data_IF_008591521728
#
_entry.id   IF_008591521728
#
_cell.length_a   1.000
_cell.length_b   1.000
_cell.length_c   1.000
_cell.angle_alpha   90.00
_cell.angle_beta   90.00
_cell.angle_gamma   90.00
#
_symmetry.space_group_name_H-M   'P 1'
#
loop_
_entity.id
_entity.type
_entity.pdbx_description
1 polymer ?
#
# COMPACT_ATOMS: atom_id res chain seq x y z
N UNK A 1 7.43 -11.56 -26.58
CA UNK A 1 8.18 -10.78 -25.66
C UNK A 1 7.09 -10.70 -24.09
N UNK A 2 8.16 -10.77 -23.26
CA UNK A 2 7.34 -10.41 -22.08
C UNK A 2 6.99 -9.08 -21.28
N UNK A 3 5.58 -9.09 -20.56
CA UNK A 3 5.17 -7.73 -19.96
C UNK A 3 4.98 -8.03 -19.03
N UNK A 4 5.62 -6.80 -17.93
CA UNK A 4 5.19 -6.73 -16.65
C UNK A 4 4.33 -5.37 -16.59
N UNK A 5 3.31 -5.65 -16.19
CA UNK A 5 2.40 -4.30 -15.81
C UNK A 5 2.29 -4.21 -14.25
N UNK A 6 2.30 -3.16 -13.57
CA UNK A 6 2.87 -2.37 -12.15
C UNK A 6 1.37 -1.88 -12.06
N UNK A 7 0.74 -2.46 -11.26
CA UNK A 7 -1.09 -2.01 -11.11
C UNK A 7 -0.32 -1.19 -9.31
N UNK A 8 0.01 0.58 -9.56
CA UNK A 8 0.37 1.04 -8.22
C UNK A 8 -0.86 1.76 -7.56
N UNK A 9 -0.87 1.53 -6.19
CA UNK A 9 -1.72 2.35 -5.54
C UNK A 9 -1.42 4.00 -5.52
N UNK A 10 -2.33 4.58 -4.75
CA UNK A 10 -2.24 6.12 -4.95
C UNK A 10 -0.15 6.05 -4.86
N UNK A 11 0.38 6.63 -5.52
CA UNK A 11 1.73 7.25 -5.37
C UNK A 11 2.26 8.52 -4.59
N UNK A 12 2.76 8.28 -3.44
CA UNK A 12 2.86 9.43 -2.98
C UNK A 12 4.19 9.51 -2.11
N UNK A 13 4.80 10.74 -1.85
CA UNK A 13 6.06 11.22 -1.48
C UNK A 13 6.02 12.17 0.11
N UNK A 14 7.17 12.13 0.74
CA UNK A 14 6.75 12.70 1.90
C UNK A 14 6.01 13.61 2.36
N UNK A 15 6.31 14.53 1.17
CA UNK A 15 5.62 15.99 1.58
C UNK A 15 3.91 15.72 1.55
N UNK A 16 3.68 14.76 0.96
CA UNK A 16 2.40 14.85 1.01
C UNK A 16 1.53 14.04 2.55
N UNK A 17 2.25 13.44 3.11
CA UNK A 17 2.19 12.68 4.60
C UNK A 17 1.69 13.45 5.36
N UNK A 18 1.98 14.78 5.29
CA UNK A 18 1.13 15.56 6.19
C UNK A 18 0.15 15.98 6.39
N UNK A 19 -0.31 15.69 5.00
CA UNK A 19 -1.96 16.11 4.53
C UNK A 19 -2.71 14.75 4.92
N UNK A 20 -1.83 13.44 5.24
CA UNK A 20 -2.66 12.28 5.61
C UNK A 20 -3.83 12.57 7.04
N UNK A 21 -3.45 13.48 8.01
CA UNK A 21 -4.18 13.52 9.08
C UNK A 21 -5.84 14.30 8.31
N UNK A 22 -5.83 15.03 7.34
CA UNK A 22 -6.94 15.56 6.63
C UNK A 22 -8.00 14.61 6.69
N UNK A 23 -7.50 12.74 6.22
CA UNK A 23 -8.45 11.74 5.70
C UNK A 23 -8.58 11.27 7.16
N UNK A 24 -8.79 11.60 7.93
CA UNK A 24 -8.51 10.58 9.14
C UNK A 24 -10.34 10.73 9.50
N UNK A 25 -11.09 11.97 9.82
CA UNK A 25 -12.06 12.38 10.18
C UNK A 25 -13.36 11.76 9.52
N UNK A 26 -12.99 11.32 8.27
CA UNK A 26 -13.83 10.63 7.33
C UNK A 26 -13.12 9.46 6.79
N UNK A 27 -13.39 8.04 7.12
CA UNK A 27 -12.94 7.27 6.34
C UNK A 27 -13.42 6.48 5.02
N UNK A 28 -15.00 7.16 4.80
CA UNK A 28 -15.32 6.48 3.33
C UNK A 28 -14.67 7.37 2.59
N UNK A 29 -14.13 9.04 2.41
CA UNK A 29 -13.80 9.89 1.29
C UNK A 29 -12.24 8.91 0.90
N UNK A 30 -11.82 7.70 0.97
CA UNK A 30 -10.82 6.89 0.48
C UNK A 30 -11.05 5.79 0.48
N UNK A 31 -11.96 5.45 0.41
CA UNK A 31 -12.86 3.87 0.72
C UNK A 31 -12.75 3.35 -0.98
N UNK A 32 -12.36 3.90 -1.91
CA UNK A 32 -12.39 3.31 -3.39
C UNK A 32 -10.90 2.70 -3.40
N UNK A 33 -10.11 3.22 -2.59
CA UNK A 33 -8.63 2.25 -2.96
C UNK A 33 -8.31 1.31 -1.84
N UNK A 34 -9.12 1.24 -0.79
CA UNK A 34 -8.85 0.97 0.32
C UNK A 34 -8.12 1.56 1.42
N UNK A 35 -7.92 2.60 1.62
CA UNK A 35 -6.84 3.36 2.37
C UNK A 35 -5.35 3.25 2.01
N UNK A 36 -5.24 2.49 0.72
CA UNK A 36 -4.05 2.39 0.15
C UNK A 36 -3.34 3.45 -0.22
N UNK A 37 -1.90 3.33 -0.41
CA UNK A 37 -1.04 4.28 -0.84
C UNK A 37 0.81 3.33 -1.61
N UNK A 38 1.57 4.50 -1.97
CA UNK A 38 2.60 3.74 -2.00
C UNK A 38 3.61 4.63 -1.80
N UNK A 39 4.69 4.88 -1.13
CA UNK A 39 5.68 5.62 -1.53
C UNK A 39 6.22 5.74 -2.82
N UNK A 40 6.85 7.18 -3.28
CA UNK A 40 7.41 7.13 -4.61
C UNK A 40 8.87 6.34 -4.59
N UNK A 41 9.27 6.17 -3.46
CA UNK A 41 10.75 5.61 -3.36
C UNK A 41 10.33 4.13 -3.35
N UNK A 42 9.77 3.59 -2.90
CA UNK A 42 9.55 2.04 -3.17
C UNK A 42 8.41 2.13 -4.85
N UNK A 43 7.48 2.81 -5.10
CA UNK A 43 7.51 2.71 -6.50
C UNK A 43 8.59 2.81 -7.66
N UNK A 44 9.09 3.55 -7.58
CA UNK A 44 10.57 3.43 -7.93
C UNK A 44 11.56 1.94 -8.04
N UNK A 45 11.27 1.57 -6.83
CA UNK A 45 12.54 0.44 -6.37
C UNK A 45 11.18 -0.75 -7.34
N UNK A 46 10.35 -0.66 -7.33
CA UNK A 46 9.21 -1.61 -7.63
C UNK A 46 9.72 -1.97 -9.40
N UNK A 47 9.31 -0.62 -9.81
CA UNK A 47 9.96 -0.56 -11.43
C UNK A 47 11.14 -1.04 -11.57
N UNK A 48 12.13 -0.81 -11.04
CA UNK A 48 13.39 -0.85 -11.12
C UNK A 48 13.45 -2.75 -11.10
N UNK A 49 12.95 -3.25 -10.22
CA UNK A 49 12.84 -4.66 -10.08
C UNK A 49 11.90 -5.57 -10.95
N UNK A 50 10.96 -4.85 -11.29
CA UNK A 50 10.10 -5.56 -12.71
C UNK A 50 11.08 -5.40 -14.28
N UNK A 51 12.10 -3.84 -13.85
CA UNK A 51 12.43 -4.80 -14.92
C UNK A 51 14.17 -5.92 -15.02
N UNK A 52 14.42 -5.94 -13.87
CA UNK A 52 15.58 -7.09 -13.58
C UNK A 52 14.73 -8.39 -13.47
N UNK A 53 13.77 -8.60 -13.14
CA UNK A 53 12.80 -9.83 -13.04
C UNK A 53 13.07 -10.73 -14.49
N UNK A 54 12.93 -11.61 -14.28
CA UNK A 54 12.97 -13.05 -15.15
C UNK A 54 11.35 -12.84 -15.48
N UNK A 55 11.38 -13.05 -16.63
CA UNK A 55 9.40 -12.69 -16.81
C UNK A 55 9.33 -13.41 -18.44
N UNK A 56 8.03 -14.18 -18.50
CA UNK A 56 7.42 -14.77 -19.41
C UNK A 56 5.97 -14.41 -19.62
N UNK A 57 5.76 -14.55 -20.73
CA UNK A 57 4.32 -13.93 -20.74
C UNK A 57 3.60 -12.60 -20.12
N UNK A 58 2.71 -12.29 -19.86
CA UNK A 58 2.15 -11.34 -19.54
C UNK A 58 1.34 -11.33 -18.37
N UNK A 59 1.98 -10.75 -17.24
CA UNK A 59 1.48 -10.44 -15.60
C UNK A 59 1.05 -9.40 -14.96
N UNK A 60 0.41 -9.21 -14.06
CA UNK A 60 0.26 -7.88 -13.43
C UNK A 60 0.50 -8.04 -11.78
N UNK A 61 0.90 -7.24 -11.06
CA UNK A 61 1.35 -6.95 -9.36
C UNK A 61 0.90 -5.65 -9.08
N UNK A 62 -0.16 -6.10 -7.92
CA UNK A 62 -0.39 -4.94 -7.30
C UNK A 62 0.98 -4.40 -6.10
N UNK A 63 1.34 -2.84 -6.64
CA UNK A 63 2.16 -2.30 -5.67
C UNK A 63 1.65 -1.31 -4.32
N UNK A 64 1.79 -2.03 -3.62
CA UNK A 64 1.06 -0.86 -2.47
C UNK A 64 2.32 -1.16 -1.09
N UNK A 65 2.49 -0.01 -0.37
CA UNK A 65 2.54 0.11 1.05
C UNK A 65 2.50 -1.20 1.40
N UNK A 66 2.91 -1.39 2.66
CA UNK A 66 2.36 -2.41 4.04
C UNK A 66 1.60 -1.91 4.89
N UNK A 67 0.99 -0.45 4.78
CA UNK A 67 0.03 -0.20 5.64
C UNK A 67 -1.03 0.92 4.75
N UNK A 68 -2.17 1.41 5.80
CA UNK A 68 -3.23 2.37 5.27
C UNK A 68 -2.37 3.70 5.38
N UNK A 69 -3.45 4.62 4.55
CA UNK A 69 -2.96 5.69 4.91
C UNK A 69 -4.06 6.86 6.44
N UNK A 70 -4.43 5.57 6.79
CA UNK A 70 -5.49 6.24 8.34
C UNK A 70 -4.48 5.51 9.64
N UNK A 71 -4.98 6.52 10.58
CA UNK A 71 -4.56 6.25 11.73
C UNK A 71 -5.01 5.23 12.59
N UNK A 72 -6.11 4.63 12.21
CA UNK A 72 -6.79 3.48 13.19
C UNK A 72 -6.86 2.31 12.10
N UNK A 73 -6.80 1.16 12.81
CA UNK A 73 -6.85 -0.50 12.80
C UNK A 73 -7.81 -0.43 11.23
N UNK A 74 -6.81 -1.16 10.79
CA UNK A 74 -7.44 -2.26 9.49
C UNK A 74 -8.96 -2.67 9.92
N UNK A 75 -9.30 -3.20 11.23
CA UNK A 75 -10.33 -4.11 10.85
C UNK A 75 -11.70 -3.04 11.49
N UNK A 76 -11.16 -1.78 12.21
CA UNK A 76 -11.88 -0.60 12.54
C UNK A 76 -12.61 -0.23 11.03
N UNK A 77 -11.35 0.03 9.94
CA UNK A 77 -12.22 0.59 9.03
C UNK A 77 -13.15 -0.58 8.08
N UNK A 78 -12.95 -1.23 8.16
CA UNK A 78 -13.92 -2.65 7.92
C UNK A 78 -14.99 -2.56 8.00
N UNK A 79 -15.21 -2.46 9.94
CA UNK A 79 -16.49 -2.79 10.47
C UNK A 79 -17.27 -1.76 10.52
N UNK A 80 -16.95 -0.27 9.80
CA UNK A 80 -17.37 0.99 9.63
C UNK A 80 -18.00 0.74 8.47
N UNK A 81 -17.21 0.93 7.55
CA UNK A 81 -17.24 0.84 6.30
C UNK A 81 -17.82 -0.41 5.21
N UNK A 82 -17.12 -0.91 5.48
CA UNK A 82 -17.31 -2.33 4.37
C UNK A 82 -18.08 -3.80 5.86
N UNK A 83 -19.11 -2.87 6.57
CA UNK A 83 -19.73 -4.44 7.47
C UNK A 83 -20.07 -5.37 6.51
N UNK A 84 -19.81 -6.77 7.17
CA UNK A 84 -19.59 -7.97 6.96
C UNK A 84 -18.95 -8.66 5.59
N UNK A 85 -17.89 -7.64 5.56
CA UNK A 85 -16.91 -8.45 4.73
C UNK A 85 -16.02 -8.86 5.06
N UNK A 86 -15.72 -9.91 5.19
CA UNK A 86 -14.75 -10.94 6.02
C UNK A 86 -13.35 -10.68 5.33
N UNK A 87 -12.51 -10.63 6.37
CA UNK A 87 -11.10 -10.85 6.32
C UNK A 87 -10.19 -12.08 5.70
N UNK A 88 -9.80 -12.29 4.66
CA UNK A 88 -9.48 -13.57 4.33
C UNK A 88 -8.36 -14.42 5.02
N UNK A 89 -7.66 -13.38 5.65
CA UNK A 89 -6.26 -13.87 6.52
C UNK A 89 -6.34 -12.19 7.05
N UNK A 90 -5.77 -12.45 8.19
CA UNK A 90 -4.69 -11.64 8.99
C UNK A 90 -3.87 -10.82 8.57
N UNK A 91 -4.37 -9.17 8.50
CA UNK A 91 -3.36 -7.77 7.78
C UNK A 91 -2.25 -7.14 8.77
N UNK A 92 -2.82 -7.65 10.31
CA UNK A 92 -2.15 -6.72 11.20
C UNK A 92 -3.10 -6.11 11.77
N UNK A 93 -2.57 -4.81 12.72
CA UNK A 93 -3.32 -3.91 12.91
C UNK A 93 -4.07 -2.47 12.06
N UNK A 94 -2.21 -2.09 11.59
CA UNK A 94 -2.43 -1.22 10.30
C UNK A 94 -2.22 -1.91 8.90
N UNK A 95 -2.15 -2.88 8.97
CA UNK A 95 -1.73 -3.60 7.60
C UNK A 95 -2.90 -3.39 6.19
N UNK A 96 -2.12 -3.20 5.03
CA UNK A 96 -2.68 -2.74 3.66
C UNK A 96 -3.71 -4.17 3.47
N UNK A 97 -5.19 -3.63 3.17
CA UNK A 97 -5.82 -4.58 2.24
C UNK A 97 -5.93 -4.89 1.03
N UNK A 98 -4.41 -4.52 0.42
CA UNK A 98 -4.01 -4.36 -1.14
C UNK A 98 -3.38 -5.54 -0.76
N UNK A 99 -3.39 -7.00 -1.61
CA UNK A 99 -2.48 -7.95 -1.48
C UNK A 99 -1.21 -7.69 -2.38
N UNK A 100 0.16 -7.84 -1.83
CA UNK A 100 1.68 -7.53 -2.60
C UNK A 100 1.96 -8.79 -2.66
N UNK A 101 1.72 -9.78 -2.26
CA UNK A 101 2.31 -11.33 -2.17
C UNK A 101 2.82 -11.69 -3.17
N UNK A 102 1.92 -11.64 -4.40
CA UNK A 102 2.69 -11.88 -5.74
C UNK A 102 4.23 -11.31 -6.23
N UNK A 103 4.30 -9.67 -5.76
CA UNK A 103 5.47 -8.84 -6.59
C UNK A 103 6.19 -9.54 -5.57
N UNK A 104 5.88 -9.78 -4.13
CA UNK A 104 6.90 -9.98 -3.01
C UNK A 104 7.65 -11.39 -3.65
N UNK A 105 6.99 -12.08 -3.70
CA UNK A 105 7.44 -13.85 -4.88
C UNK A 105 8.30 -13.61 -5.80
N UNK A 106 7.59 -13.00 -6.89
CA UNK A 106 7.79 -12.77 -8.25
C UNK A 106 9.12 -11.72 -8.60
N UNK A 107 9.19 -10.39 -7.78
CA UNK A 107 9.85 -9.09 -7.92
C UNK A 107 10.45 -9.36 -7.02
N UNK A 108 10.46 -9.80 -5.77
CA UNK A 108 11.70 -9.66 -4.17
C UNK A 108 10.99 -8.31 -4.21
N UNK A 109 10.07 -7.86 -4.05
CA UNK A 109 9.40 -6.37 -3.82
C UNK A 109 8.79 -6.49 -2.54
N UNK A 110 9.45 -5.47 -1.60
CA UNK A 110 9.17 -5.54 -0.55
C UNK A 110 9.00 -3.86 -0.10
N UNK A 111 7.39 -3.26 0.34
CA UNK A 111 7.82 -1.75 0.92
C UNK A 111 8.64 -1.48 1.76
N UNK A 112 9.19 -0.20 1.72
CA UNK A 112 10.51 -0.22 2.79
C UNK A 112 9.88 1.33 4.04
N UNK A 113 9.03 1.94 3.07
CA UNK A 113 8.87 3.15 3.75
C UNK A 113 7.01 3.58 4.07
N UNK A 114 7.10 3.85 5.26
CA UNK A 114 5.92 3.89 5.66
C UNK A 114 5.51 5.87 6.01
N UNK A 115 4.18 6.43 5.84
CA UNK A 115 3.83 7.70 6.31
C UNK A 115 4.57 7.63 8.00
N UNK A 116 3.70 6.28 8.76
CA UNK A 116 4.03 6.05 10.15
C UNK A 116 5.88 7.18 10.62
N UNK A 117 6.61 6.51 9.73
CA UNK A 117 8.44 6.10 10.32
C UNK A 117 8.57 7.95 10.14
N UNK A 118 7.69 9.51 8.90
CA UNK A 118 7.72 10.16 8.97
C UNK A 118 7.26 11.15 10.12
N UNK A 119 6.16 10.93 10.41
CA UNK A 119 4.63 11.46 10.62
C UNK A 119 4.89 11.14 12.17
N UNK A 120 5.63 10.01 12.76
CA UNK A 120 5.09 9.86 13.86
C UNK A 120 7.15 9.48 14.36
N UNK A 121 8.06 10.07 13.76
CA UNK A 121 9.47 10.11 14.40
C UNK A 121 9.30 10.39 15.99
N UNK A 122 9.88 9.93 16.75
CA UNK A 122 9.89 11.12 17.92
C UNK A 122 10.63 12.35 17.56
N UNK A 123 10.30 13.37 18.02
CA UNK A 123 10.86 14.95 17.95
C UNK A 123 12.31 14.89 18.85
N UNK A 124 13.07 15.13 18.50
CA UNK A 124 14.17 15.36 19.51
C UNK A 124 14.12 16.18 20.26
#
# INVERSE_FOLDING_TARGET
MPFIALRFSNILGPAEYEGFPSYWPDPRARKWNLWGYIDERDAAAASRQALEAPAEGSTSYIIAAADTVMNRSSASLLTEVFPGVPLTRDVGEFGSLLATDRAASALGFVPRHSWRDHLEAPNP
#
